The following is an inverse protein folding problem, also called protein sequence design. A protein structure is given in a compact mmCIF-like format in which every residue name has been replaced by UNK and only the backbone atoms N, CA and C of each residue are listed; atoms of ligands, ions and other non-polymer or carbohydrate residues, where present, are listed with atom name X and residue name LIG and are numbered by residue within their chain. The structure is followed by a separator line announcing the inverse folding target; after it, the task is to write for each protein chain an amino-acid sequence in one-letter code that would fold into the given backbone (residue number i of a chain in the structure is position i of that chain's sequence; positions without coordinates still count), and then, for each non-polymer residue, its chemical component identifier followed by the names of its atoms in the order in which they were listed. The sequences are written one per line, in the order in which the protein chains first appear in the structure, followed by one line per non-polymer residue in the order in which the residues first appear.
data_IF_899676369638
#
_entry.id   IF_899676369638
#
_cell.length_a   1.000
_cell.length_b   1.000
_cell.length_c   1.000
_cell.angle_alpha   90.00
_cell.angle_beta   90.00
_cell.angle_gamma   90.00
#
_symmetry.space_group_name_H-M   'P 1'
#
loop_
_entity.id
_entity.type
_entity.pdbx_description
1 polymer ?
#
# COMPACT_ATOMS: atom_id res chain seq x y z
N UNK A 1 46.26 5.76 -31.96
CA UNK A 1 44.80 5.44 -32.02
C UNK A 1 44.01 5.20 -30.68
N UNK A 2 43.60 6.11 -30.01
CA UNK A 2 43.47 5.53 -28.17
C UNK A 2 41.96 5.11 -28.45
N UNK A 3 41.84 3.94 -27.69
CA UNK A 3 40.38 3.53 -27.71
C UNK A 3 39.96 4.48 -26.36
N UNK A 4 38.41 4.06 -26.49
CA UNK A 4 37.47 5.22 -25.27
C UNK A 4 37.72 3.81 -24.18
N UNK A 5 37.89 3.72 -22.88
CA UNK A 5 37.91 3.60 -22.21
C UNK A 5 36.25 2.89 -21.39
N UNK A 6 35.14 2.71 -22.06
CA UNK A 6 33.75 2.05 -21.53
C UNK A 6 33.80 2.55 -19.89
N UNK A 7 33.36 3.70 -19.65
CA UNK A 7 33.09 3.45 -17.72
C UNK A 7 31.85 2.45 -17.56
N UNK A 8 32.29 1.37 -16.68
CA UNK A 8 30.95 0.55 -16.74
C UNK A 8 30.53 1.30 -15.39
N UNK A 9 29.32 2.08 -15.81
CA UNK A 9 28.70 2.38 -14.90
C UNK A 9 27.99 1.33 -13.87
N UNK A 10 28.58 1.39 -12.70
CA UNK A 10 28.29 0.30 -11.57
C UNK A 10 26.92 0.77 -10.92
N UNK A 11 25.94 -0.19 -11.22
CA UNK A 11 24.56 0.14 -10.96
C UNK A 11 24.49 0.34 -9.67
N UNK A 12 25.07 -0.45 -8.67
CA UNK A 12 25.08 -0.55 -7.06
C UNK A 12 25.80 0.87 -6.46
N UNK A 13 26.97 1.58 -7.16
CA UNK A 13 27.11 2.65 -6.75
C UNK A 13 26.44 3.91 -6.88
N UNK A 14 25.10 3.73 -8.40
CA UNK A 14 24.63 4.65 -8.64
C UNK A 14 23.53 4.59 -7.55
N UNK A 15 22.80 3.54 -6.91
CA UNK A 15 22.03 3.23 -6.24
C UNK A 15 22.10 3.48 -5.19
N UNK A 16 23.39 3.68 -4.43
CA UNK A 16 24.25 4.04 -3.17
C UNK A 16 24.24 5.54 -3.08
N UNK A 17 24.27 5.98 -4.24
CA UNK A 17 24.62 7.87 -4.56
C UNK A 17 22.91 8.33 -4.52
N UNK A 18 22.33 7.36 -4.90
CA UNK A 18 20.77 7.95 -5.19
C UNK A 18 20.18 7.76 -3.88
N UNK A 19 20.13 6.84 -2.84
CA UNK A 19 19.79 6.39 -1.54
C UNK A 19 20.46 7.88 -0.50
N UNK A 20 21.93 8.02 -0.63
CA UNK A 20 22.86 8.82 0.28
C UNK A 20 22.19 10.18 0.02
N UNK A 21 21.92 10.61 -1.03
CA UNK A 21 21.24 12.01 -1.26
C UNK A 21 19.55 12.35 -0.75
N UNK A 22 19.06 11.59 -1.21
CA UNK A 22 17.52 11.30 -0.66
C UNK A 22 17.43 11.53 0.90
N UNK A 23 18.48 11.29 1.90
CA UNK A 23 18.57 11.83 2.95
C UNK A 23 19.20 13.73 3.66
N UNK A 24 19.86 14.12 2.75
CA UNK A 24 20.03 15.88 2.68
C UNK A 24 18.50 16.38 3.33
N UNK A 25 18.42 16.41 4.45
CA UNK A 25 17.52 17.74 5.12
C UNK A 25 17.69 19.06 4.75
N UNK A 26 17.76 19.26 3.39
CA UNK A 26 17.79 21.08 3.56
C UNK A 26 16.36 21.48 3.65
N UNK A 27 15.94 22.55 4.00
CA UNK A 27 14.47 23.11 4.67
C UNK A 27 14.07 23.26 3.32
N UNK A 28 13.16 22.41 2.74
CA UNK A 28 12.42 22.53 1.53
C UNK A 28 10.94 22.61 1.52
N UNK A 29 10.45 22.79 0.67
CA UNK A 29 8.68 22.69 1.13
C UNK A 29 8.03 21.73 0.76
N UNK A 30 8.88 20.81 0.59
CA UNK A 30 8.49 19.75 0.65
C UNK A 30 9.75 18.22 -0.27
N UNK A 31 9.61 17.72 1.09
CA UNK A 31 10.76 16.94 1.26
C UNK A 31 10.03 15.42 0.83
N UNK A 32 10.73 14.94 -0.49
CA UNK A 32 10.46 13.56 -1.00
C UNK A 32 11.50 12.72 -0.85
N UNK A 33 10.55 11.10 -0.61
CA UNK A 33 11.76 10.26 -0.45
C UNK A 33 10.71 8.93 -1.49
N UNK A 34 11.85 8.25 -1.34
CA UNK A 34 11.31 6.88 -2.91
C UNK A 34 12.05 6.08 -2.18
N UNK A 35 11.88 4.64 -2.16
CA UNK A 35 12.20 3.67 -2.32
C UNK A 35 11.58 2.24 -3.09
N UNK A 36 12.48 1.19 -3.48
CA UNK A 36 12.26 0.29 -4.24
C UNK A 36 12.94 -1.21 -4.09
N UNK A 37 12.38 -1.98 -3.70
CA UNK A 37 13.06 -3.13 -2.87
C UNK A 37 12.53 -4.38 -3.30
N UNK A 38 12.72 -5.65 -3.45
CA UNK A 38 12.40 -6.78 -3.14
C UNK A 38 11.22 -6.87 -2.09
N UNK A 39 10.20 -7.50 -1.82
CA UNK A 39 9.54 -8.16 -1.03
C UNK A 39 8.99 -9.78 -1.37
N UNK A 40 9.02 -10.47 -0.01
CA UNK A 40 8.93 -11.80 -0.16
C UNK A 40 7.70 -11.74 1.01
N UNK A 41 6.84 -12.82 0.87
CA UNK A 41 5.49 -13.11 1.98
C UNK A 41 5.53 -15.27 1.58
N UNK A 42 5.18 -15.22 2.86
CA UNK A 42 4.52 -17.04 2.53
C UNK A 42 3.54 -16.86 1.82
N UNK A 43 2.25 -15.91 2.16
CA UNK A 43 1.16 -16.09 1.16
C UNK A 43 1.29 -15.31 -0.37
N UNK A 44 2.42 -14.25 -0.98
CA UNK A 44 2.22 -13.71 -1.55
C UNK A 44 3.61 -14.34 -3.01
N UNK A 45 4.70 -14.87 -2.21
CA UNK A 45 5.45 -14.90 -2.59
C UNK A 45 6.63 -14.52 -3.08
N UNK A 46 7.78 -14.19 -3.99
CA UNK A 46 8.84 -13.10 -4.01
C UNK A 46 7.61 -12.12 -5.24
N UNK A 47 7.83 -11.00 -4.80
CA UNK A 47 7.71 -9.71 -5.66
C UNK A 47 8.75 -8.44 -5.75
N UNK A 48 8.47 -7.46 -5.98
CA UNK A 48 8.92 -5.87 -6.05
C UNK A 48 7.76 -5.22 -5.50
N UNK A 49 8.51 -4.11 -4.66
CA UNK A 49 7.35 -2.79 -3.76
C UNK A 49 8.12 -2.25 -4.45
N UNK A 50 7.27 -0.95 -4.27
CA UNK A 50 7.87 0.38 -4.51
C UNK A 50 6.96 1.87 -3.68
N UNK A 51 7.85 2.30 -2.94
CA UNK A 51 7.34 3.34 -1.83
C UNK A 51 7.30 5.16 -2.30
N UNK A 52 6.75 5.65 -2.57
CA UNK A 52 7.30 7.19 -2.41
C UNK A 52 6.42 8.05 -1.39
N UNK A 53 7.25 9.03 -0.49
CA UNK A 53 6.96 9.83 0.55
C UNK A 53 7.01 11.43 0.12
N UNK A 54 6.11 11.97 0.55
CA UNK A 54 6.45 13.63 0.65
C UNK A 54 6.26 13.89 2.13
N UNK A 55 6.53 14.91 2.64
CA UNK A 55 6.33 15.37 4.09
C UNK A 55 6.20 17.03 3.60
N UNK A 56 5.35 17.55 4.22
CA UNK A 56 4.32 18.65 3.97
C UNK A 56 4.30 19.42 5.56
N UNK A 57 4.75 21.04 5.28
CA UNK A 57 3.71 21.71 6.19
C UNK A 57 2.61 22.29 6.09
N UNK A 58 1.62 22.33 6.52
CA UNK A 58 0.64 23.54 5.95
C UNK A 58 0.58 25.10 6.54
N UNK A 59 1.29 25.11 7.37
CA UNK A 59 1.93 26.41 8.14
C UNK A 59 2.90 26.55 8.43
N UNK A 60 4.50 27.24 7.76
CA UNK A 60 5.78 27.08 8.13
C UNK A 60 5.92 28.31 9.29
N UNK A 61 4.76 29.11 9.52
CA UNK A 61 4.96 30.34 10.62
C UNK A 61 5.00 29.80 11.97
N UNK A 62 4.48 28.21 11.75
CA UNK A 62 3.99 27.43 13.62
C UNK A 62 5.35 26.36 13.36
N UNK A 63 6.03 26.58 14.16
CA UNK A 63 7.16 26.11 14.55
C UNK A 63 7.11 24.38 15.06
N UNK A 64 5.82 24.56 15.73
CA UNK A 64 5.31 23.36 16.60
C UNK A 64 4.37 22.42 16.03
N UNK A 65 4.06 22.72 14.72
CA UNK A 65 2.89 22.07 14.14
C UNK A 65 4.06 20.95 13.36
N UNK A 66 3.51 19.68 13.38
CA UNK A 66 4.27 18.82 13.01
C UNK A 66 3.95 18.52 11.65
N UNK A 67 4.99 18.14 10.71
CA UNK A 67 4.67 18.16 9.30
C UNK A 67 4.10 16.90 8.80
N UNK A 68 3.15 17.32 7.91
CA UNK A 68 2.11 16.41 7.59
C UNK A 68 3.23 15.50 6.30
N UNK A 69 2.51 14.29 6.36
CA UNK A 69 2.83 13.10 5.21
C UNK A 69 1.79 12.63 4.27
N UNK A 70 2.29 12.56 2.82
CA UNK A 70 1.34 11.84 2.08
C UNK A 70 2.46 10.68 1.68
N UNK A 71 1.87 9.40 1.12
CA UNK A 71 2.89 8.34 0.50
C UNK A 71 1.57 7.22 -0.31
N UNK A 72 2.43 7.03 -1.85
CA UNK A 72 1.79 6.12 -2.25
C UNK A 72 3.02 4.78 -2.42
N UNK A 73 2.20 3.88 -2.78
CA UNK A 73 2.90 2.14 -2.63
C UNK A 73 1.96 1.69 -3.63
N UNK A 74 2.69 0.93 -4.55
CA UNK A 74 2.76 -0.01 -5.06
C UNK A 74 3.34 -1.49 -5.12
N UNK A 75 2.82 -2.53 -4.74
CA UNK A 75 3.45 -4.06 -4.94
C UNK A 75 3.00 -4.82 -5.45
N UNK A 76 3.71 -5.58 -6.57
CA UNK A 76 3.54 -6.48 -7.30
C UNK A 76 4.07 -7.78 -7.15
N UNK A 77 3.38 -9.25 -6.99
CA UNK A 77 3.99 -10.58 -6.57
C UNK A 77 3.56 -11.76 -7.80
N UNK A 78 5.24 -12.11 -8.11
CA UNK A 78 5.13 -13.60 -9.08
C UNK A 78 3.66 -14.43 -8.63
N UNK A 79 3.10 -14.04 -7.77
CA UNK A 79 1.49 -15.25 -6.99
C UNK A 79 0.27 -14.22 -8.20
N UNK A 80 0.64 -13.28 -8.31
CA UNK A 80 -0.57 -12.34 -9.12
C UNK A 80 -1.32 -11.66 -8.43
N UNK A 81 -0.59 -11.52 -6.95
CA UNK A 81 -1.13 -10.22 -6.10
C UNK A 81 -0.69 -8.73 -6.83
N UNK A 82 -1.52 -8.09 -6.74
CA UNK A 82 -0.89 -6.64 -7.13
C UNK A 82 -1.78 -5.70 -5.55
N UNK A 83 -1.08 -5.18 -5.10
CA UNK A 83 -1.67 -4.13 -4.06
C UNK A 83 -1.19 -2.51 -4.63
N UNK A 84 -2.13 -1.55 -4.50
CA UNK A 84 -1.86 0.04 -4.80
C UNK A 84 -2.52 0.81 -3.43
N UNK A 85 -1.71 1.67 -2.85
CA UNK A 85 -2.04 2.47 -1.90
C UNK A 85 -1.42 3.91 -1.87
N UNK A 86 -2.80 4.78 -0.92
CA UNK A 86 -2.36 5.91 -0.92
C UNK A 86 -2.88 6.25 0.54
N UNK A 87 -1.25 6.65 1.55
CA UNK A 87 -1.93 7.00 2.77
C UNK A 87 -1.51 8.48 3.10
N UNK A 88 -1.92 9.30 3.76
CA UNK A 88 -1.47 10.37 4.47
C UNK A 88 -2.39 10.72 6.13
N UNK A 89 -1.43 11.81 6.88
CA UNK A 89 -1.63 12.23 7.93
C UNK A 89 -1.13 13.21 7.88
N UNK A 90 -2.42 14.08 7.89
CA UNK A 90 -2.32 15.84 7.91
C UNK A 90 -3.08 16.46 9.38
N UNK A 91 -1.68 17.18 9.63
CA UNK A 91 -1.91 18.01 10.86
C UNK A 91 -2.11 19.12 10.58
N UNK A 92 -3.41 19.85 10.58
CA UNK A 92 -3.88 21.41 10.46
C UNK A 92 -3.31 22.14 11.14
N UNK A 93 -3.69 23.67 10.58
CA UNK A 93 -2.90 24.70 11.42
C UNK A 93 -3.12 24.51 13.38
N UNK A 94 -2.49 25.04 14.09
CA UNK A 94 -3.01 25.44 15.42
C UNK A 94 -3.07 23.62 15.85
N UNK A 95 -3.13 22.34 15.55
CA UNK A 95 -2.89 21.14 15.97
C UNK A 95 -4.31 21.05 16.48
N UNK A 96 -5.42 21.59 15.79
CA UNK A 96 -6.60 21.66 16.19
C UNK A 96 -7.34 20.18 15.99
N UNK A 97 -6.84 19.95 14.39
CA UNK A 97 -7.57 18.64 13.78
C UNK A 97 -6.35 17.95 12.90
N UNK A 98 -6.78 16.93 12.98
CA UNK A 98 -5.78 15.90 12.21
C UNK A 98 -6.81 14.74 11.28
N UNK A 99 -6.23 15.18 10.24
CA UNK A 99 -6.82 14.36 9.21
C UNK A 99 -6.16 13.18 8.52
N UNK A 100 -6.10 11.95 8.65
CA UNK A 100 -5.35 10.64 8.75
C UNK A 100 -6.37 9.54 7.47
N UNK A 101 -6.00 9.45 6.77
CA UNK A 101 -6.48 8.87 5.37
C UNK A 101 -5.81 7.57 4.63
N UNK A 102 -6.41 6.52 4.12
CA UNK A 102 -5.86 5.31 3.91
C UNK A 102 -6.86 4.61 2.81
N UNK A 103 -6.60 5.00 1.22
CA UNK A 103 -6.85 4.53 0.18
C UNK A 103 -6.33 2.86 -0.93
N UNK A 104 -7.09 1.53 -0.36
CA UNK A 104 -6.16 0.84 -0.73
C UNK A 104 -6.95 0.08 -1.97
N UNK A 105 -6.15 -0.21 -2.79
CA UNK A 105 -6.40 -1.69 -3.97
C UNK A 105 -5.62 -2.60 -3.81
N UNK A 106 -6.14 -3.74 -3.91
CA UNK A 106 -5.23 -5.11 -3.74
C UNK A 106 -6.30 -6.35 -4.80
N UNK A 107 -5.43 -7.00 -5.32
CA UNK A 107 -5.80 -7.93 -6.68
C UNK A 107 -5.38 -9.05 -5.90
N UNK A 108 -6.29 -10.52 -5.55
CA UNK A 108 -5.46 -11.39 -5.17
C UNK A 108 -6.19 -12.58 -5.82
N UNK A 109 -4.96 -13.67 -6.74
CA UNK A 109 -5.75 -14.89 -6.89
C UNK A 109 -6.21 -15.77 -5.59
N UNK A 110 -7.14 -15.86 -5.83
CA UNK A 110 -7.47 -16.84 -4.44
C UNK A 110 -8.00 -18.60 -4.99
N UNK A 111 -8.14 -19.46 -4.17
CA UNK A 111 -8.38 -21.03 -4.40
C UNK A 111 -9.81 -20.81 -3.32
N UNK A 112 -10.14 -21.68 -4.28
CA UNK A 112 -11.54 -21.99 -3.52
C UNK A 112 -12.09 -23.80 -3.11
N UNK A 113 -12.41 -24.21 -2.68
CA UNK A 113 -12.79 -25.72 -2.57
C UNK A 113 -14.32 -25.97 -2.13
N UNK A 114 -14.99 -25.29 -2.22
CA UNK A 114 -16.58 -25.03 -1.88
C UNK A 114 -16.44 -25.13 -0.56
N UNK A 115 -17.80 -25.30 -0.26
CA UNK A 115 -18.43 -25.15 1.38
C UNK A 115 -18.30 -26.63 2.13
N UNK A 116 -18.08 -26.70 3.11
CA UNK A 116 -18.42 -28.12 3.91
C UNK A 116 -16.75 -28.86 3.86
N UNK A 117 -17.00 -29.30 4.66
CA UNK A 117 -15.48 -30.58 5.31
C UNK A 117 -15.00 -30.80 4.00
N UNK A 118 -16.68 -32.09 3.13
CA UNK A 118 -16.46 -32.60 1.80
C UNK A 118 -15.84 -32.02 1.29
N UNK A 119 -16.19 -31.29 0.61
CA UNK A 119 -15.66 -30.31 -0.70
C UNK A 119 -14.30 -30.41 -0.47
N UNK A 120 -13.74 -29.37 0.64
CA UNK A 120 -12.44 -28.94 1.36
C UNK A 120 -11.39 -29.88 1.40
N UNK A 121 -11.67 -31.27 1.20
CA UNK A 121 -11.10 -32.66 1.47
C UNK A 121 -10.51 -33.26 0.26
N UNK A 122 -11.29 -32.77 -0.84
CA UNK A 122 -10.50 -32.85 -2.37
C UNK A 122 -10.07 -31.72 -2.82
N UNK A 123 -8.66 -32.19 -3.79
CA UNK A 123 -8.01 -30.83 -4.72
C UNK A 123 -9.16 -31.09 -5.79
N UNK A 124 -10.14 -32.33 -6.36
CA UNK A 124 -10.65 -32.44 -7.44
C UNK A 124 -11.71 -31.07 -7.28
N UNK A 125 -12.26 -30.04 -6.32
CA UNK A 125 -13.05 -29.44 -6.29
C UNK A 125 -12.48 -28.01 -6.17
N UNK A 126 -11.05 -28.08 -6.15
CA UNK A 126 -10.35 -26.79 -6.15
C UNK A 126 -10.50 -26.13 -7.78
N UNK A 127 -11.20 -24.64 -7.17
CA UNK A 127 -11.28 -23.72 -8.19
C UNK A 127 -10.72 -22.19 -7.86
N UNK A 128 -10.25 -21.80 -9.04
CA UNK A 128 -8.78 -20.80 -8.71
C UNK A 128 -10.21 -19.32 -9.23
N UNK A 129 -9.80 -18.31 -8.09
CA UNK A 129 -10.78 -17.46 -8.85
C UNK A 129 -10.13 -15.84 -8.33
N UNK A 130 -10.39 -15.04 -8.58
CA UNK A 130 -9.60 -13.64 -8.67
C UNK A 130 -10.49 -12.49 -7.35
N UNK A 131 -9.46 -12.08 -6.71
CA UNK A 131 -10.51 -11.27 -5.71
C UNK A 131 -9.93 -9.61 -5.56
N UNK A 132 -11.15 -8.70 -5.88
CA UNK A 132 -10.54 -7.37 -5.84
C UNK A 132 -10.87 -6.78 -4.60
N UNK A 133 -10.45 -6.17 -4.25
CA UNK A 133 -10.73 -5.03 -2.68
C UNK A 133 -10.30 -3.60 -2.87
N UNK A 134 -11.27 -3.03 -2.66
CA UNK A 134 -11.16 -1.66 -2.72
C UNK A 134 -11.18 -1.26 -1.55
N UNK A 135 -10.12 -0.41 -0.62
CA UNK A 135 -10.98 0.10 1.02
C UNK A 135 -10.57 1.33 1.12
N UNK A 136 -11.28 2.41 1.51
CA UNK A 136 -11.35 3.55 2.05
C UNK A 136 -11.04 4.13 3.61
N UNK A 137 -10.49 4.46 4.25
CA UNK A 137 -10.01 4.62 5.47
C UNK A 137 -9.75 6.24 6.29
N UNK A 138 -10.88 7.32 5.66
CA UNK A 138 -10.89 8.53 6.22
C UNK A 138 -10.69 8.46 8.12
N UNK A 139 -9.97 9.14 8.55
CA UNK A 139 -10.34 9.50 9.86
C UNK A 139 -10.16 10.55 10.03
N UNK A 140 -10.75 11.57 10.91
CA UNK A 140 -10.86 13.01 10.76
C UNK A 140 -10.87 13.28 12.76
N UNK A 141 -9.64 13.56 13.46
CA UNK A 141 -9.33 13.49 14.69
C UNK A 141 -9.68 15.10 14.93
N UNK A 142 -10.39 15.21 15.79
CA UNK A 142 -10.22 16.62 17.05
C UNK A 142 -9.49 16.90 18.22
N UNK A 143 -9.06 17.87 18.28
CA UNK A 143 -8.03 18.23 19.88
C UNK A 143 -8.69 18.26 20.83
N UNK A 144 -8.68 17.52 22.07
CA UNK A 144 -9.62 17.74 23.07
C UNK A 144 -8.66 18.50 23.89
N UNK A 145 -7.35 18.09 23.68
CA UNK A 145 -6.30 18.55 24.87
C UNK A 145 -5.13 18.26 24.34
N UNK A 146 -4.23 18.81 25.16
CA UNK A 146 -2.53 18.68 24.65
C UNK A 146 -2.20 17.14 23.87
N UNK A 147 -2.89 15.92 24.52
CA UNK A 147 -2.21 14.62 24.56
C UNK A 147 -3.51 13.88 23.96
N UNK A 148 -4.97 14.50 24.13
CA UNK A 148 -6.08 13.61 23.31
C UNK A 148 -6.53 14.31 22.41
N UNK A 149 -6.32 13.20 21.26
CA UNK A 149 -7.80 13.40 20.13
C UNK A 149 -9.09 12.72 20.11
N UNK A 150 -10.01 13.46 19.91
CA UNK A 150 -11.57 12.54 19.53
C UNK A 150 -11.77 12.76 18.05
N UNK A 151 -12.63 11.47 17.68
CA UNK A 151 -13.01 12.02 16.29
C UNK A 151 -13.44 10.60 15.44
N UNK A 152 -14.39 10.63 14.68
CA UNK A 152 -14.96 9.65 13.72
C UNK A 152 -13.52 8.78 12.80
N UNK A 153 -13.96 7.47 13.00
CA UNK A 153 -12.62 6.75 12.20
C UNK A 153 -13.96 5.84 11.03
N UNK A 154 -13.94 5.85 9.91
CA UNK A 154 -14.78 5.91 9.10
C UNK A 154 -14.10 3.95 7.92
N UNK A 155 -14.37 3.28 7.42
CA UNK A 155 -13.53 2.51 6.97
C UNK A 155 -15.02 1.85 6.01
N UNK A 156 -14.57 1.68 4.96
CA UNK A 156 -15.52 1.37 3.66
C UNK A 156 -14.65 0.27 3.02
N UNK A 157 -15.16 -0.91 2.62
CA UNK A 157 -14.69 -2.00 2.14
C UNK A 157 -15.40 -2.36 1.07
N UNK A 158 -15.10 -2.49 -0.41
CA UNK A 158 -15.30 -3.05 -1.40
C UNK A 158 -14.83 -4.12 -1.67
N UNK A 159 -15.54 -5.41 -1.80
CA UNK A 159 -14.67 -6.82 -2.46
C UNK A 159 -16.10 -7.56 -3.53
N UNK A 160 -14.72 -7.79 -4.52
CA UNK A 160 -15.56 -8.37 -5.29
C UNK A 160 -14.82 -9.94 -5.92
N UNK A 161 -15.44 -11.04 -6.30
CA UNK A 161 -14.67 -12.54 -6.27
C UNK A 161 -15.06 -12.58 -7.79
N UNK A 162 -14.29 -12.95 -8.95
CA UNK A 162 -14.54 -13.27 -10.23
C UNK A 162 -13.69 -14.27 -10.70
N UNK A 163 -14.35 -14.80 -11.94
CA UNK A 163 -13.48 -15.85 -12.74
C UNK A 163 -13.24 -17.36 -11.73
N UNK A 164 -14.40 -17.54 -11.28
CA UNK A 164 -14.30 -18.92 -10.84
C UNK A 164 -13.76 -19.99 -11.81
N UNK A 165 -13.43 -20.97 -12.23
CA UNK A 165 -13.34 -21.79 -13.60
C UNK A 165 -14.35 -23.18 -13.17
N UNK A 166 -14.94 -23.22 -11.69
CA UNK A 166 -16.10 -24.07 -11.24
C UNK A 166 -17.10 -23.35 -10.73
N UNK A 167 -18.06 -23.00 -11.72
CA UNK A 167 -19.12 -22.27 -11.10
C UNK A 167 -20.30 -23.62 -10.31
N UNK A 168 -20.41 -24.09 -10.94
CA UNK A 168 -21.14 -25.60 -10.49
C UNK A 168 -20.99 -25.67 -8.59
N UNK A 169 -19.88 -25.38 -8.22
CA UNK A 169 -19.59 -25.31 -6.87
C UNK A 169 -20.26 -24.34 -6.06
N UNK A 170 -21.06 -23.31 -6.90
CA UNK A 170 -22.20 -21.69 -6.33
C UNK A 170 -23.26 -22.39 -6.26
N UNK A 171 -23.75 -22.62 -7.71
CA UNK A 171 -24.92 -23.51 -7.86
C UNK A 171 -25.70 -24.09 -6.41
N UNK A 172 -24.90 -24.84 -5.60
CA UNK A 172 -25.34 -25.84 -4.59
C UNK A 172 -25.87 -24.74 -3.53
N UNK A 173 -25.58 -23.07 -3.46
CA UNK A 173 -26.10 -22.73 -2.04
C UNK A 173 -27.95 -22.21 -2.06
N UNK A 174 -28.23 -21.40 -3.68
CA UNK A 174 -28.99 -21.19 -3.62
C UNK A 174 -30.99 -22.33 -3.08
N UNK A 175 -30.41 -23.30 -2.93
CA UNK A 175 -31.29 -24.54 -2.28
C UNK A 175 -31.65 -24.75 -1.32
N UNK A 176 -31.03 -24.06 -0.05
CA UNK A 176 -31.35 -23.92 1.22
C UNK A 176 -31.97 -23.40 2.08
#
# INVERSE_FOLDING_TARGET
VVEPVRKTRNPLKWIGRYLSNTNKHEDRPFDFSMLIGPSYSAATSAGLGATASGLYSWDRSDPLLPKSNVSVYANASLSGMLAVGLRGNNFLPHQRYRFDYQLSFYTFPGKFWGIGYENGASDANKSDYERVKLQFKPNFLFRLNESVFLGPVVDVEWVNSFGFENETLLEGQDKS
#
